data_IF_240670491677
#
_entry.id   IF_240670491677
#
_cell.length_a   1.000
_cell.length_b   1.000
_cell.length_c   1.000
_cell.angle_alpha   90.00
_cell.angle_beta   90.00
_cell.angle_gamma   90.00
#
_symmetry.space_group_name_H-M   'P 1'
#
loop_
_entity.id
_entity.type
_entity.pdbx_description
1 polymer ?
#
# COMPACT_ATOMS: atom_id res chain seq x y z
N UNK A 1 -18.79 -3.01 -73.56
CA UNK A 1 -17.91 -2.15 -72.35
C UNK A 1 -17.73 -2.46 -70.72
N UNK A 2 -16.57 -3.57 -70.71
CA UNK A 2 -16.92 -4.12 -69.54
C UNK A 2 -16.18 -2.80 -68.24
N UNK A 3 -16.90 -2.70 -67.03
CA UNK A 3 -16.73 -1.46 -66.46
C UNK A 3 -16.23 -2.43 -65.22
N UNK A 4 -15.11 -2.31 -64.81
CA UNK A 4 -14.19 -2.73 -63.56
C UNK A 4 -14.89 -1.99 -62.26
N UNK A 5 -14.75 -2.47 -61.19
CA UNK A 5 -14.97 -1.26 -59.87
C UNK A 5 -14.39 -2.73 -58.88
N UNK A 6 -13.38 -3.31 -58.31
CA UNK A 6 -12.77 -2.73 -57.04
C UNK A 6 -13.52 -2.77 -56.07
N UNK A 7 -12.69 -3.98 -54.49
CA UNK A 7 -13.44 -4.31 -53.85
C UNK A 7 -13.44 -3.51 -52.73
N UNK A 8 -14.63 -3.25 -51.47
CA UNK A 8 -14.54 -2.90 -50.62
C UNK A 8 -14.40 -3.80 -49.22
N UNK A 9 -13.17 -3.81 -49.13
CA UNK A 9 -12.71 -4.69 -47.61
C UNK A 9 -12.89 -3.60 -46.71
N UNK A 10 -13.61 -3.87 -45.39
CA UNK A 10 -13.49 -3.74 -44.34
C UNK A 10 -13.51 -4.50 -43.66
N UNK A 11 -11.67 -3.61 -43.04
CA UNK A 11 -11.25 -4.24 -41.79
C UNK A 11 -11.69 -3.62 -40.89
N UNK A 12 -12.80 -4.08 -39.51
CA UNK A 12 -13.18 -3.65 -38.65
C UNK A 12 -11.87 -4.06 -37.67
N UNK A 13 -11.60 -2.97 -37.30
CA UNK A 13 -10.56 -3.03 -36.23
C UNK A 13 -11.61 -3.18 -35.04
N UNK A 14 -11.04 -4.21 -34.34
CA UNK A 14 -11.92 -4.27 -33.17
C UNK A 14 -10.74 -3.64 -32.12
N UNK A 15 -10.97 -2.68 -31.49
CA UNK A 15 -9.94 -1.64 -30.47
C UNK A 15 -10.69 -3.07 -29.54
N UNK A 16 -9.79 -3.69 -28.80
CA UNK A 16 -9.72 -4.00 -27.52
C UNK A 16 -9.09 -2.77 -26.28
N UNK A 17 -9.73 -1.98 -26.55
CA UNK A 17 -9.31 -0.91 -25.38
C UNK A 17 -9.42 -1.37 -24.31
N UNK A 18 -8.04 -1.84 -23.81
CA UNK A 18 -7.58 -2.44 -22.34
C UNK A 18 -7.59 -1.08 -21.78
N UNK A 19 -9.30 -0.54 -20.80
CA UNK A 19 -9.01 0.03 -19.65
C UNK A 19 -8.26 -0.78 -18.45
N UNK A 20 -6.91 -0.12 -18.60
CA UNK A 20 -6.16 -0.56 -17.94
C UNK A 20 -6.99 0.89 -16.95
N UNK A 21 -7.39 0.58 -15.99
CA UNK A 21 -7.93 1.42 -14.57
C UNK A 21 -6.61 2.09 -14.40
N UNK A 22 -6.07 3.32 -14.43
CA UNK A 22 -5.61 4.37 -14.07
C UNK A 22 -5.44 4.21 -12.50
N UNK A 23 -4.48 4.16 -11.68
CA UNK A 23 -4.89 4.39 -10.23
C UNK A 23 -5.98 5.65 -10.55
N UNK A 24 -6.92 5.68 -9.98
CA UNK A 24 -7.72 6.93 -9.60
C UNK A 24 -7.12 7.80 -8.75
N UNK A 25 -5.50 7.54 -7.76
CA UNK A 25 -4.75 8.68 -7.05
C UNK A 25 -3.83 9.04 -7.50
N UNK A 26 -3.29 8.38 -8.77
CA UNK A 26 -2.32 8.32 -9.95
C UNK A 26 -1.22 7.16 -8.66
N UNK A 27 0.34 7.72 -9.13
CA UNK A 27 1.38 7.27 -8.33
C UNK A 27 1.58 7.96 -6.81
N UNK A 28 2.20 7.24 -5.50
CA UNK A 28 1.68 7.85 -4.29
C UNK A 28 3.01 7.03 -3.60
N UNK A 29 3.90 8.39 -3.70
CA UNK A 29 5.12 7.57 -2.89
C UNK A 29 4.86 7.60 -1.27
N UNK A 30 5.71 6.85 -0.66
CA UNK A 30 5.55 6.57 0.71
C UNK A 30 7.20 6.54 1.52
N UNK A 31 7.17 6.93 2.14
CA UNK A 31 8.68 7.03 2.84
C UNK A 31 8.88 5.36 4.48
N UNK A 32 9.37 4.76 4.02
CA UNK A 32 9.60 4.15 5.08
C UNK A 32 10.71 3.83 5.74
N UNK A 33 10.74 3.37 7.36
CA UNK A 33 12.42 3.67 8.06
C UNK A 33 13.35 3.03 6.77
N UNK A 34 14.74 3.14 7.50
CA UNK A 34 16.06 3.45 6.57
C UNK A 34 16.16 2.31 6.96
N UNK A 35 15.92 1.73 8.10
CA UNK A 35 16.81 -0.12 7.92
C UNK A 35 15.39 -1.04 7.16
N UNK A 36 15.85 -2.06 6.66
CA UNK A 36 14.60 -2.87 6.15
C UNK A 36 14.57 -3.81 7.19
N UNK A 37 13.00 -3.85 7.32
CA UNK A 37 12.69 -5.23 8.63
C UNK A 37 11.49 -6.11 7.75
N UNK A 38 11.14 -6.99 8.86
CA UNK A 38 10.45 -7.60 8.49
C UNK A 38 8.79 -6.91 8.29
N UNK A 39 8.40 -5.82 9.64
CA UNK A 39 7.68 -4.75 9.53
C UNK A 39 7.32 -4.03 7.86
N UNK A 40 8.09 -4.24 7.08
CA UNK A 40 7.92 -3.75 5.48
C UNK A 40 7.28 -4.77 5.12
N UNK A 41 7.16 -5.42 5.35
CA UNK A 41 6.55 -7.24 4.48
C UNK A 41 5.06 -6.70 3.90
N UNK A 42 4.66 -6.29 4.60
CA UNK A 42 2.75 -5.91 4.29
C UNK A 42 2.79 -4.63 3.07
N UNK A 43 3.67 -3.81 3.13
CA UNK A 43 4.11 -2.91 1.92
C UNK A 43 4.48 -3.52 1.03
N UNK A 44 5.12 -3.83 1.12
CA UNK A 44 6.16 -4.73 -0.46
C UNK A 44 5.01 -5.70 -0.62
N UNK A 45 4.34 -6.54 -0.15
CA UNK A 45 3.27 -7.54 -0.62
C UNK A 45 1.89 -6.80 -1.36
N UNK A 46 1.44 -5.58 -0.83
CA UNK A 46 0.41 -4.45 -0.93
C UNK A 46 0.90 -4.18 -2.86
N UNK A 47 2.40 -3.86 -2.78
CA UNK A 47 2.45 -3.70 -4.29
C UNK A 47 2.76 -5.28 -5.46
N UNK A 48 3.67 -6.25 -4.61
CA UNK A 48 3.93 -7.31 -4.85
C UNK A 48 1.92 -7.75 -5.68
N UNK A 49 1.52 -7.72 -5.31
CA UNK A 49 0.18 -8.64 -5.24
C UNK A 49 -1.04 -7.58 -5.94
N UNK A 50 -0.41 -6.06 -6.36
CA UNK A 50 -0.99 -5.12 -6.58
C UNK A 50 -2.37 -4.63 -6.16
N UNK A 51 -2.57 -4.75 -4.89
CA UNK A 51 -3.35 -4.48 -3.94
C UNK A 51 -3.71 -2.91 -3.80
N UNK A 52 -2.60 -2.09 -3.70
CA UNK A 52 -2.56 -0.64 -3.92
C UNK A 52 -3.03 0.03 -5.14
N UNK A 53 -2.81 -0.73 -6.32
CA UNK A 53 -3.64 -0.91 -7.40
C UNK A 53 -5.16 -0.79 -7.79
N UNK A 54 -5.55 -1.93 -6.65
CA UNK A 54 -7.03 -2.12 -6.77
C UNK A 54 -7.74 -1.54 -5.49
N UNK A 55 -7.23 -0.45 -5.22
CA UNK A 55 -7.75 0.67 -4.15
C UNK A 55 -7.84 1.73 -5.18
N UNK A 56 -6.74 2.14 -5.95
CA UNK A 56 -6.39 2.85 -7.01
C UNK A 56 -5.30 3.94 -6.56
N UNK A 57 -4.84 3.53 -5.79
CA UNK A 57 -2.56 4.02 -5.78
C UNK A 57 -1.94 3.22 -6.59
N UNK A 58 -0.94 3.57 -6.50
CA UNK A 58 0.34 3.49 -7.36
C UNK A 58 1.35 3.33 -5.97
N UNK A 59 2.08 2.81 -5.21
CA UNK A 59 2.51 2.80 -4.03
C UNK A 59 4.23 3.15 -4.61
N UNK A 60 4.30 4.24 -4.27
CA UNK A 60 6.17 4.08 -5.16
C UNK A 60 7.19 4.51 -3.39
N UNK A 61 7.75 3.07 -3.51
CA UNK A 61 8.31 3.05 -1.76
C UNK A 61 9.36 3.60 -1.93
N UNK A 62 10.17 4.19 -1.32
CA UNK A 62 11.23 4.89 -0.46
C UNK A 62 11.80 5.05 0.71
N UNK A 63 12.93 5.25 0.65
CA UNK A 63 13.47 5.42 2.16
C UNK A 63 14.04 6.12 2.43
N UNK A 64 14.10 6.72 1.32
CA UNK A 64 14.61 8.65 1.56
C UNK A 64 13.59 9.62 1.20
N UNK A 65 14.37 10.85 1.09
CA UNK A 65 13.43 12.31 0.94
C UNK A 65 12.41 12.17 1.97
N UNK A 66 11.42 13.23 1.37
CA UNK A 66 9.85 13.82 1.51
C UNK A 66 8.73 13.19 0.94
N UNK A 67 7.88 12.61 1.79
CA UNK A 67 6.77 11.91 1.15
C UNK A 67 5.41 12.20 1.95
N UNK A 68 4.44 12.51 1.41
CA UNK A 68 3.03 13.07 2.16
C UNK A 68 2.76 11.75 3.07
N UNK A 69 3.14 10.16 2.63
CA UNK A 69 2.54 9.09 3.11
C UNK A 69 4.03 8.86 4.32
N UNK A 70 4.14 8.41 5.46
CA UNK A 70 5.33 8.08 5.85
C UNK A 70 5.17 6.80 6.87
N UNK A 71 5.55 5.76 7.24
CA UNK A 71 5.97 4.69 7.85
C UNK A 71 7.17 4.72 8.55
N UNK A 72 6.69 5.21 10.41
CA UNK A 72 7.65 6.15 10.69
C UNK A 72 7.64 6.08 12.61
N UNK A 73 8.53 5.72 13.23
CA UNK A 73 8.45 5.48 14.95
C UNK A 73 8.68 7.04 15.56
N UNK A 74 8.31 8.06 14.75
CA UNK A 74 8.65 9.03 14.98
C UNK A 74 7.70 10.08 14.07
N UNK A 75 6.99 10.15 14.41
CA UNK A 75 6.06 11.15 13.42
C UNK A 75 6.43 12.89 13.40
N UNK A 76 7.09 13.27 12.27
CA UNK A 76 6.97 14.94 12.40
C UNK A 76 6.06 15.90 12.81
N UNK A 77 6.42 16.77 12.78
CA UNK A 77 5.11 17.84 12.86
C UNK A 77 4.42 18.23 11.81
N UNK A 78 3.11 18.03 12.06
CA UNK A 78 1.87 18.37 10.75
C UNK A 78 1.84 16.86 10.62
N UNK A 79 2.38 15.86 10.71
CA UNK A 79 1.99 14.90 10.14
C UNK A 79 1.01 13.86 11.65
N UNK A 80 -0.02 13.30 10.76
CA UNK A 80 -1.54 12.72 11.67
C UNK A 80 -1.40 11.39 11.24
N UNK A 81 -0.80 10.67 12.79
CA UNK A 81 -1.03 9.37 12.61
C UNK A 81 -2.31 8.42 12.24
N UNK A 82 -2.52 7.58 10.99
CA UNK A 82 -4.14 7.09 10.76
C UNK A 82 -3.90 5.52 10.66
N UNK A 83 -2.79 4.78 10.61
CA UNK A 83 -2.70 3.48 11.19
C UNK A 83 -1.50 3.62 12.08
N UNK A 84 -1.86 2.28 12.65
CA UNK A 84 -0.53 1.58 13.62
C UNK A 84 0.10 0.35 12.79
N UNK A 85 1.51 0.20 11.88
CA UNK A 85 2.17 -0.88 11.74
C UNK A 85 2.36 -1.77 12.68
N UNK A 86 2.60 -1.55 13.68
CA UNK A 86 3.16 -2.08 14.84
C UNK A 86 2.67 -1.80 16.48
N UNK A 87 1.67 -2.68 17.01
CA UNK A 87 0.82 -1.52 17.81
C UNK A 87 1.82 -2.07 18.99
N UNK A 88 1.29 -0.98 20.45
CA UNK A 88 0.72 0.31 20.42
C UNK A 88 0.85 1.04 19.83
N UNK A 89 1.93 1.21 19.39
CA UNK A 89 2.74 2.54 18.76
C UNK A 89 4.22 2.50 18.31
N UNK A 90 4.47 1.15 18.16
CA UNK A 90 6.30 1.16 17.93
C UNK A 90 6.48 1.72 16.40
N UNK A 91 5.33 1.33 15.47
CA UNK A 91 5.55 2.05 14.08
C UNK A 91 4.40 2.30 13.91
N UNK A 92 3.93 3.41 12.84
CA UNK A 92 2.77 3.67 12.57
C UNK A 92 3.24 4.48 10.83
N UNK A 93 1.58 4.09 10.11
CA UNK A 93 1.73 5.01 8.91
C UNK A 93 1.06 6.51 9.74
N UNK A 94 1.23 7.59 9.44
CA UNK A 94 1.62 9.26 9.20
C UNK A 94 1.38 9.52 8.00
N UNK A 95 0.48 10.70 7.97
CA UNK A 95 0.28 11.57 6.47
C UNK A 95 0.40 12.94 6.63
N UNK A 96 0.32 13.61 6.05
CA UNK A 96 0.64 15.17 6.24
C UNK A 96 -0.84 15.64 6.23
N UNK A 97 -0.96 16.42 7.56
CA UNK A 97 -2.20 17.14 7.88
C UNK A 97 -3.20 17.73 6.71
N UNK A 98 -2.55 18.38 5.64
CA UNK A 98 -3.12 18.76 4.41
C UNK A 98 -3.82 18.05 3.63
N UNK A 99 -2.86 16.73 3.28
CA UNK A 99 -3.69 16.04 2.63
C UNK A 99 -4.41 15.20 3.32
N UNK A 100 -4.78 14.91 4.39
CA UNK A 100 -5.31 14.24 5.11
C UNK A 100 -6.96 14.86 4.56
N UNK A 101 -6.73 16.15 4.70
CA UNK A 101 -8.09 17.49 4.63
C UNK A 101 -8.56 17.39 3.64
N UNK A 102 -7.65 17.55 2.61
CA UNK A 102 -7.77 17.88 1.03
C UNK A 102 -8.34 16.83 0.43
N UNK A 103 -7.60 15.51 0.75
CA UNK A 103 -7.57 14.04 -0.47
C UNK A 103 -7.58 12.85 0.31
N UNK A 104 -8.62 12.92 1.75
CA UNK A 104 -9.13 12.13 2.74
C UNK A 104 -9.36 10.74 1.67
N UNK A 105 -9.80 10.72 0.53
CA UNK A 105 -10.16 9.07 -0.27
C UNK A 105 -8.84 9.01 -0.64
N UNK A 106 -8.06 9.67 -0.56
CA UNK A 106 -6.38 9.01 -1.28
C UNK A 106 -6.18 8.51 -0.05
N UNK A 107 -6.12 9.10 0.59
CA UNK A 107 -5.25 8.47 2.56
C UNK A 107 -6.34 6.95 2.30
N UNK A 108 -7.77 7.26 2.30
CA UNK A 108 -8.10 5.28 2.89
C UNK A 108 -7.80 4.69 1.61
N UNK A 109 -7.02 5.04 0.69
CA UNK A 109 -6.77 4.33 -0.31
C UNK A 109 -5.49 3.65 0.19
N UNK A 110 -4.72 4.57 0.36
CA UNK A 110 -3.14 3.62 0.88
C UNK A 110 -4.06 3.35 2.36
N UNK A 111 -4.66 3.66 3.61
CA UNK A 111 -4.87 2.53 4.38
C UNK A 111 -5.56 1.16 4.09
N UNK A 112 -6.25 0.93 2.51
CA UNK A 112 -7.11 -0.12 2.38
C UNK A 112 -5.72 -0.93 1.95
N UNK A 113 -5.09 -0.64 0.77
CA UNK A 113 -3.99 -1.51 0.69
C UNK A 113 -2.96 -1.88 1.37
N UNK A 114 -2.91 -0.94 2.47
CA UNK A 114 -1.88 -1.64 3.21
C UNK A 114 -2.37 -2.83 4.55
N UNK A 115 -3.88 -2.50 4.82
CA UNK A 115 -4.43 -3.26 5.58
C UNK A 115 -4.47 -4.85 4.98
N UNK A 116 -4.90 -4.65 3.54
CA UNK A 116 -4.87 -5.95 2.94
C UNK A 116 -3.36 -6.52 2.84
N UNK A 117 -2.52 -5.92 2.62
CA UNK A 117 -1.30 -6.05 2.36
C UNK A 117 -0.64 -7.05 3.46
N UNK A 118 -0.65 -6.42 4.57
CA UNK A 118 -0.29 -6.96 5.93
C UNK A 118 -0.97 -8.05 6.31
N UNK A 119 -2.46 -7.97 5.94
CA UNK A 119 -3.36 -8.95 6.66
C UNK A 119 -3.43 -10.83 5.77
N UNK A 120 -2.78 -9.87 4.27
CA UNK A 120 -2.36 -11.67 3.40
C UNK A 120 -1.07 -11.79 3.64
N UNK A 121 0.01 -11.01 4.29
CA UNK A 121 1.38 -11.01 4.69
C UNK A 121 1.53 -12.13 5.21
N UNK A 122 0.31 -11.95 6.68
CA UNK A 122 0.44 -12.70 7.76
C UNK A 122 -0.33 -14.36 7.53
N UNK A 123 -0.78 -14.51 6.58
CA UNK A 123 -1.45 -15.53 5.72
C UNK A 123 -0.21 -16.74 4.80
N UNK A 124 0.88 -15.47 4.12
CA UNK A 124 1.42 -15.74 3.37
C UNK A 124 2.71 -15.13 3.35
N UNK A 125 3.53 -15.50 4.47
CA UNK A 125 4.77 -15.22 4.72
C UNK A 125 5.61 -15.17 3.93
N UNK A 126 6.00 -16.52 3.62
CA UNK A 126 7.11 -16.68 2.54
C UNK A 126 6.79 -15.78 0.83
N UNK A 127 5.45 -15.84 0.87
CA UNK A 127 5.05 -14.96 -0.33
C UNK A 127 6.01 -13.32 -0.02
N UNK A 128 5.22 -13.14 1.09
CA UNK A 128 5.45 -11.67 1.51
C UNK A 128 7.13 -11.54 1.20
N UNK A 129 7.44 -12.80 2.06
CA UNK A 129 9.59 -12.55 1.85
C UNK A 129 10.07 -12.33 0.33
N UNK A 130 9.35 -12.35 -0.40
CA UNK A 130 9.25 -12.68 -1.82
C UNK A 130 8.90 -11.48 -2.19
N UNK A 131 8.21 -11.14 -1.85
CA UNK A 131 7.91 -9.51 -2.30
C UNK A 131 9.01 -8.21 -1.90
N UNK A 132 9.76 -8.75 -0.55
CA UNK A 132 10.52 -7.89 -0.21
C UNK A 132 12.02 -8.14 -1.33
N UNK A 133 12.40 -9.56 -1.40
CA UNK A 133 13.62 -9.71 -1.71
C UNK A 133 13.66 -8.92 -3.83
N UNK A 134 12.32 -9.65 -3.86
CA UNK A 134 11.76 -8.95 -6.08
C UNK A 134 12.71 -7.95 -5.70
N UNK A 135 12.04 -6.90 -4.97
CA UNK A 135 12.65 -4.96 -4.93
C UNK A 135 13.52 -4.56 -4.23
N UNK A 136 14.00 -5.63 -3.06
CA UNK A 136 15.69 -5.28 -2.54
C UNK A 136 16.24 -6.65 -2.78
N UNK A 137 17.18 -7.03 -3.88
CA UNK A 137 18.02 -8.02 -3.78
C UNK A 137 18.87 -8.44 -3.48
N UNK A 138 19.79 -7.68 -2.48
CA UNK A 138 20.54 -7.67 -1.25
C UNK A 138 20.15 -8.23 -0.25
N UNK A 139 19.05 -8.07 0.46
CA UNK A 139 18.44 -8.23 1.19
C UNK A 139 18.52 -10.01 2.24
N UNK A 140 19.04 -9.78 3.50
CA UNK A 140 18.98 -11.28 3.72
C UNK A 140 17.76 -11.87 4.10
N UNK A 141 17.56 -12.70 3.39
CA UNK A 141 15.92 -13.35 3.39
C UNK A 141 15.97 -14.12 4.49
N UNK A 142 17.16 -15.28 4.89
CA UNK A 142 17.45 -16.01 6.46
C UNK A 142 16.76 -15.05 7.59
N UNK A 143 17.49 -13.77 7.67
CA UNK A 143 17.12 -12.68 9.19
C UNK A 143 15.53 -12.48 8.56
N UNK A 144 15.36 -11.74 7.20
CA UNK A 144 14.00 -11.51 7.52
C UNK A 144 12.80 -12.74 7.37
N UNK A 145 13.11 -13.99 7.32
CA UNK A 145 12.33 -15.03 7.54
C UNK A 145 12.16 -14.90 9.14
N UNK A 146 12.76 -15.16 9.84
CA UNK A 146 13.32 -14.94 11.19
C UNK A 146 12.99 -13.89 11.73
N UNK A 147 13.14 -12.39 11.65
CA UNK A 147 12.00 -11.53 12.15
C UNK A 147 10.66 -11.49 11.55
N UNK A 148 9.85 -11.89 10.46
CA UNK A 148 8.85 -12.26 10.54
C UNK A 148 8.15 -12.94 11.12
N UNK A 149 8.55 -13.94 11.75
CA UNK A 149 8.48 -15.10 12.10
C UNK A 149 7.79 -14.67 13.90
N UNK A 150 8.83 -13.27 14.15
CA UNK A 150 8.53 -12.83 15.48
C UNK A 150 7.30 -11.53 15.12
N UNK A 151 7.24 -10.95 13.80
CA UNK A 151 6.94 -9.97 13.79
C UNK A 151 5.00 -9.74 12.98
N UNK A 152 4.99 -10.87 12.58
CA UNK A 152 3.59 -11.07 11.80
C UNK A 152 2.69 -11.06 12.72
N UNK A 153 2.87 -12.10 14.18
CA UNK A 153 1.98 -12.57 15.14
C UNK A 153 1.41 -10.54 15.78
N UNK A 154 2.31 -10.11 16.08
CA UNK A 154 2.32 -8.59 16.66
C UNK A 154 1.33 -7.35 15.50
N UNK A 155 1.25 -7.62 14.42
CA UNK A 155 0.72 -6.82 13.71
C UNK A 155 -0.79 -5.96 14.28
N UNK A 156 -1.67 -7.18 14.26
CA UNK A 156 -2.51 -7.15 14.47
C UNK A 156 -3.35 -7.09 16.08
N UNK A 157 -2.40 -7.84 16.85
CA UNK A 157 -2.13 -8.05 18.29
C UNK A 157 -3.77 -8.05 19.31
N UNK A 158 -4.60 -8.77 18.63
CA UNK A 158 -5.61 -8.49 19.32
C UNK A 158 -6.76 -7.54 18.83
N UNK A 159 -7.05 -6.85 18.04
CA UNK A 159 -7.44 -5.85 17.71
C UNK A 159 -8.22 -6.05 16.61
N UNK A 160 -9.35 -4.98 16.46
CA UNK A 160 -10.31 -5.48 15.62
C UNK A 160 -9.94 -5.86 14.35
N UNK A 161 -9.30 -4.84 13.62
CA UNK A 161 -8.71 -4.72 12.38
C UNK A 161 -7.34 -4.31 12.61
N UNK A 162 -6.43 -5.04 11.33
CA UNK A 162 -5.11 -4.21 11.39
C UNK A 162 -5.17 -2.71 11.18
N UNK A 163 -3.95 -1.94 11.90
CA UNK A 163 -3.99 -0.66 11.92
C UNK A 163 -4.84 0.19 12.35
N UNK A 164 -5.70 -0.54 13.82
CA UNK A 164 -6.29 0.55 14.68
C UNK A 164 -5.37 0.78 15.60
N UNK A 165 -5.95 2.20 16.03
CA UNK A 165 -5.20 3.56 16.29
C UNK A 165 -6.08 3.52 18.14
N UNK A 166 -5.73 4.05 18.81
CA UNK A 166 -6.20 5.05 20.00
C UNK A 166 -7.02 6.12 19.57
N UNK A 167 -7.62 7.25 19.71
CA UNK A 167 -7.89 8.53 19.48
C UNK A 167 -7.24 9.44 20.14
N UNK A 168 -6.35 10.18 19.67
CA UNK A 168 -5.47 11.42 20.20
C UNK A 168 -5.08 12.34 19.65
N UNK A 169 -4.75 13.50 20.78
CA UNK A 169 -4.05 14.28 19.61
C UNK A 169 -3.22 13.96 18.56
N UNK A 170 -3.06 14.26 17.06
CA UNK A 170 -2.13 13.78 16.08
C UNK A 170 -2.38 13.01 15.76
N UNK A 171 -3.97 12.02 15.87
CA UNK A 171 -4.17 10.99 15.38
C UNK A 171 -5.60 10.64 14.98
N UNK A 172 -5.99 10.37 13.68
CA UNK A 172 -7.29 10.36 13.20
C UNK A 172 -7.78 8.84 13.41
N UNK A 173 -8.19 8.30 13.91
CA UNK A 173 -8.47 6.93 14.36
C UNK A 173 -9.86 6.66 13.63
N UNK A 174 -10.35 7.48 12.64
CA UNK A 174 -11.44 7.20 11.87
C UNK A 174 -10.51 6.60 10.43
N UNK A 175 -9.67 7.00 9.78
CA UNK A 175 -9.29 6.37 8.85
C UNK A 175 -8.93 4.91 8.70
N UNK A 176 -8.38 4.24 9.72
CA UNK A 176 -8.01 2.79 9.77
C UNK A 176 -9.39 2.01 9.89
N UNK A 177 -10.42 2.84 10.80
CA UNK A 177 -11.70 1.66 10.41
C UNK A 177 -12.62 2.19 9.87
N UNK A 178 -12.73 3.25 8.95
CA UNK A 178 -13.57 3.14 7.49
C UNK A 178 -12.65 2.65 6.86
N UNK A 179 -11.36 2.29 6.52
CA UNK A 179 -10.78 1.53 5.69
C UNK A 179 -11.47 0.30 6.40
N UNK A 180 -11.10 -0.11 6.88
CA UNK A 180 -11.92 -1.88 7.57
C UNK A 180 -13.49 -2.06 7.18
N UNK A 181 -14.22 -1.30 7.18
CA UNK A 181 -15.32 -1.33 6.91
C UNK A 181 -16.05 -1.38 5.15
N UNK A 182 -15.44 -1.24 4.39
CA UNK A 182 -15.69 -1.48 2.82
C UNK A 182 -14.83 -2.67 2.80
N UNK A 183 -14.49 -3.68 3.06
CA UNK A 183 -14.78 -5.14 2.97
C UNK A 183 -15.69 -5.86 3.22
#
# INVERSE_FOLDING_TARGET
MTRALIPLLALILAGCGSTQSASQFGEVPIVLPERLSADDAGVYFATYRTYDEGEGVELLVSREGDADFRITDRPPSGCITVLAIVPPDRLVLCVDEVILQDDRAKVLAVARALQRGYTQAQKEPEEALSAITAEVPDADRDALAAELDEAAPVWTAGQPYFGAIERGPGRDSSVARDAAEDH
#
